data_IF_549688053472
#
_entry.id   IF_549688053472
#
_cell.length_a   1.000
_cell.length_b   1.000
_cell.length_c   1.000
_cell.angle_alpha   90.00
_cell.angle_beta   90.00
_cell.angle_gamma   90.00
#
_symmetry.space_group_name_H-M   'P 1'
#
loop_
_entity.id
_entity.type
_entity.pdbx_description
1 polymer ?
#
# COMPACT_ATOMS: atom_id res chain seq x y z
N UNK A 1 3.13 0.63 25.01
CA UNK A 1 1.83 1.34 25.10
C UNK A 1 1.36 1.30 23.80
N UNK A 2 1.40 3.03 23.75
CA UNK A 2 0.64 3.31 22.49
C UNK A 2 1.00 1.79 21.07
N UNK A 3 2.73 1.88 20.90
CA UNK A 3 2.90 0.75 19.72
C UNK A 3 1.93 -0.55 19.91
N UNK A 4 2.04 -1.19 21.00
CA UNK A 4 1.29 -2.36 21.54
C UNK A 4 -0.37 -1.75 20.83
N UNK A 5 -1.50 -0.87 21.24
CA UNK A 5 -2.18 -0.51 20.74
C UNK A 5 -2.55 -0.94 19.26
N UNK A 6 -1.44 0.46 18.50
CA UNK A 6 -1.65 0.34 17.26
C UNK A 6 -0.77 -1.02 16.38
N UNK A 7 -0.43 -2.14 17.08
CA UNK A 7 -0.30 -2.98 16.32
C UNK A 7 -1.47 -3.82 16.68
N UNK A 8 -2.50 -4.08 17.25
CA UNK A 8 -3.75 -4.12 17.34
C UNK A 8 -4.53 -4.13 15.80
N UNK A 9 -5.07 -5.14 15.23
CA UNK A 9 -5.34 -5.41 14.15
C UNK A 9 -6.92 -4.44 13.84
N UNK A 10 -7.96 -4.60 15.47
CA UNK A 10 -8.97 -4.13 15.22
C UNK A 10 -9.30 -2.84 15.91
N UNK A 11 -7.86 -2.13 16.33
CA UNK A 11 -7.61 -0.75 16.56
C UNK A 11 -7.55 0.04 15.57
N UNK A 12 -6.09 -1.02 14.96
CA UNK A 12 -5.67 -0.32 13.37
C UNK A 12 -6.75 0.03 12.42
N UNK A 13 -7.61 -1.13 11.89
CA UNK A 13 -8.81 -0.80 11.51
C UNK A 13 -9.89 0.20 11.42
N UNK A 14 -10.51 -0.03 12.96
CA UNK A 14 -10.93 1.24 13.49
C UNK A 14 -10.16 2.73 13.11
N UNK A 15 -9.04 2.46 13.68
CA UNK A 15 -8.38 3.98 13.13
C UNK A 15 -8.51 4.24 11.57
N UNK A 16 -8.07 3.77 10.71
CA UNK A 16 -8.12 3.19 9.09
C UNK A 16 -9.55 3.75 8.88
N UNK A 17 -10.28 2.97 9.60
CA UNK A 17 -12.23 3.61 9.35
C UNK A 17 -12.75 4.88 9.31
N UNK A 18 -11.73 4.88 11.02
CA UNK A 18 -12.65 6.09 11.41
C UNK A 18 -11.92 7.30 10.57
N UNK A 19 -10.79 7.60 10.02
CA UNK A 19 -9.80 8.37 9.13
C UNK A 19 -10.58 8.60 7.84
N UNK A 20 -11.22 7.82 7.34
CA UNK A 20 -11.30 7.33 5.47
C UNK A 20 -13.23 8.34 6.08
N UNK A 21 -13.94 7.64 7.24
CA UNK A 21 -15.13 8.52 7.15
C UNK A 21 -15.07 9.78 7.25
N UNK A 22 -14.41 9.90 8.60
CA UNK A 22 -14.22 11.47 8.61
C UNK A 22 -13.60 12.46 7.49
N UNK A 23 -13.16 11.85 6.67
CA UNK A 23 -11.98 12.11 5.49
C UNK A 23 -13.20 12.57 4.13
N UNK A 24 -13.93 11.74 4.02
CA UNK A 24 -15.21 11.52 3.23
C UNK A 24 -16.06 12.56 3.90
N UNK A 25 -16.80 12.59 5.08
CA UNK A 25 -17.63 13.25 5.26
C UNK A 25 -17.22 14.83 5.67
N UNK A 26 -16.01 14.91 5.95
CA UNK A 26 -15.33 17.14 5.31
C UNK A 26 -15.72 17.43 4.25
N UNK A 27 -15.09 15.98 2.90
CA UNK A 27 -15.08 16.60 1.42
C UNK A 27 -16.37 16.88 1.28
N UNK A 28 -18.09 15.87 1.65
CA UNK A 28 -18.74 16.03 1.17
C UNK A 28 -19.67 17.35 2.22
N UNK A 29 -18.95 17.31 3.73
CA UNK A 29 -19.48 18.62 4.16
C UNK A 29 -19.04 20.58 3.44
N UNK A 30 -17.67 19.86 2.67
CA UNK A 30 -17.58 21.28 2.14
C UNK A 30 -17.94 21.69 0.26
N UNK A 31 -18.57 20.50 -0.41
CA UNK A 31 -18.98 20.33 -1.86
C UNK A 31 -20.55 20.13 -1.70
N UNK A 32 -20.97 20.48 -2.93
CA UNK A 32 -22.58 21.01 -2.46
C UNK A 32 -23.15 19.53 -3.40
N UNK A 33 -22.43 18.70 -3.75
CA UNK A 33 -22.94 17.37 -4.34
C UNK A 33 -22.69 16.52 -3.85
N UNK A 34 -22.66 15.08 -4.14
CA UNK A 34 -22.44 13.43 -3.51
C UNK A 34 -21.47 13.17 -5.00
N UNK A 35 -22.26 13.53 -5.72
CA UNK A 35 -21.34 12.84 -7.42
C UNK A 35 -19.80 13.51 -7.24
N UNK A 36 -20.24 15.03 -6.74
CA UNK A 36 -18.22 15.43 -7.18
C UNK A 36 -17.38 14.68 -5.88
N UNK A 37 -17.76 14.56 -4.79
CA UNK A 37 -16.37 13.28 -3.84
C UNK A 37 -16.26 12.27 -4.83
N UNK A 38 -17.09 12.10 -6.42
CA UNK A 38 -16.65 10.91 -6.69
C UNK A 38 -15.74 10.85 -8.07
N UNK A 39 -16.04 12.49 -8.36
CA UNK A 39 -15.09 12.95 -9.39
C UNK A 39 -13.75 12.89 -9.22
N UNK A 40 -12.80 12.70 -10.55
CA UNK A 40 -11.67 12.75 -10.85
C UNK A 40 -10.73 13.69 -10.02
N UNK A 41 -10.19 13.97 -9.45
CA UNK A 41 -9.60 14.80 -8.58
C UNK A 41 -10.00 15.29 -6.90
N UNK A 42 -11.20 14.35 -6.92
CA UNK A 42 -11.39 14.41 -4.99
C UNK A 42 -10.95 13.63 -4.38
N UNK A 43 -11.75 13.95 -2.88
CA UNK A 43 -11.17 13.60 -1.85
C UNK A 43 -10.61 11.54 -2.12
N UNK A 44 -11.57 10.73 -2.69
CA UNK A 44 -11.64 9.40 -3.01
C UNK A 44 -10.27 9.19 -3.66
N UNK A 45 -9.89 9.93 -4.61
CA UNK A 45 -8.42 9.87 -5.53
C UNK A 45 -7.40 9.87 -4.74
N UNK A 46 -7.20 10.97 -3.48
CA UNK A 46 -6.32 11.41 -2.55
C UNK A 46 -6.25 10.34 -1.43
N UNK A 47 -7.45 9.75 -1.07
CA UNK A 47 -7.79 8.77 0.24
C UNK A 47 -6.48 7.25 -0.10
N UNK A 48 -6.61 6.90 -1.01
CA UNK A 48 -5.85 5.39 -1.63
C UNK A 48 -3.88 5.76 -1.48
N UNK A 49 -3.47 6.72 -2.01
CA UNK A 49 -2.27 6.98 -1.88
C UNK A 49 -1.86 7.34 -0.17
N UNK A 50 -2.66 8.06 0.14
CA UNK A 50 -2.60 8.54 1.98
C UNK A 50 -2.83 7.14 2.63
N UNK A 51 -3.68 6.11 2.62
CA UNK A 51 -3.64 5.22 3.23
C UNK A 51 -2.53 4.02 2.97
N UNK A 52 -1.95 4.26 1.49
CA UNK A 52 -0.90 2.84 1.07
C UNK A 52 0.33 3.69 2.00
N UNK A 53 0.23 5.16 1.71
CA UNK A 53 1.61 5.57 2.79
C UNK A 53 1.50 5.40 4.45
N UNK A 54 0.36 5.36 4.54
CA UNK A 54 0.19 5.40 6.50
C UNK A 54 0.67 4.00 6.46
N UNK A 55 0.56 3.04 5.58
CA UNK A 55 0.59 1.65 5.50
C UNK A 55 2.01 1.34 5.55
N UNK A 56 3.21 2.17 4.58
CA UNK A 56 4.35 2.28 4.78
C UNK A 56 5.19 2.59 6.13
N UNK A 57 4.43 3.69 6.92
CA UNK A 57 4.69 4.66 7.96
C UNK A 57 4.02 3.40 9.08
N UNK A 58 3.78 2.59 8.73
CA UNK A 58 2.87 2.00 10.13
C UNK A 58 4.19 0.72 10.34
N UNK A 59 4.09 -0.26 8.69
CA UNK A 59 5.22 -0.94 9.07
C UNK A 59 6.94 -0.42 8.82
N UNK A 60 7.21 0.62 8.73
CA UNK A 60 8.63 0.72 8.79
C UNK A 60 8.50 1.59 10.65
N UNK A 61 7.53 2.11 10.78
CA UNK A 61 7.99 2.28 12.37
C UNK A 61 7.52 1.23 13.62
N UNK A 62 6.25 0.39 13.48
CA UNK A 62 5.83 -0.52 14.30
C UNK A 62 6.50 -2.30 14.01
N UNK A 63 6.76 -2.27 12.32
CA UNK A 63 7.60 -3.49 12.81
C UNK A 63 8.60 -4.04 12.70
N UNK A 64 9.45 -3.44 13.28
CA UNK A 64 10.82 -3.36 13.44
C UNK A 64 11.62 -4.67 14.71
N UNK A 65 11.10 -6.06 13.23
CA UNK A 65 12.05 -7.26 14.17
C UNK A 65 12.45 -8.14 13.14
N UNK A 66 13.47 -8.61 13.49
CA UNK A 66 14.29 -9.90 12.50
C UNK A 66 13.65 -10.19 11.16
N UNK A 67 12.14 -10.68 11.06
CA UNK A 67 11.54 -11.11 10.65
C UNK A 67 11.08 -10.01 9.40
N UNK A 68 11.13 -8.87 9.43
CA UNK A 68 11.08 -7.98 8.62
C UNK A 68 12.34 -7.32 7.64
N UNK A 69 13.40 -7.90 7.87
CA UNK A 69 14.54 -7.89 7.13
C UNK A 69 14.35 -8.81 5.74
N UNK A 70 13.70 -9.91 5.88
CA UNK A 70 12.92 -10.99 5.31
C UNK A 70 12.15 -10.20 4.37
N UNK A 71 11.33 -9.73 4.49
CA UNK A 71 10.04 -8.82 3.90
C UNK A 71 10.10 -7.41 3.27
N UNK A 72 11.07 -6.82 3.27
CA UNK A 72 11.24 -5.61 2.71
C UNK A 72 10.24 -5.00 1.34
N UNK A 73 9.81 -6.22 0.52
CA UNK A 73 9.05 -6.45 -0.60
C UNK A 73 7.80 -6.14 -0.05
N UNK A 74 7.53 -5.59 1.17
CA UNK A 74 6.23 -5.49 1.49
C UNK A 74 5.87 -3.93 1.54
N UNK A 75 6.75 -3.46 2.31
CA UNK A 75 6.72 -1.37 2.16
C UNK A 75 6.89 -1.05 0.85
N UNK A 76 7.91 -1.93 -0.06
CA UNK A 76 8.20 -1.20 -1.46
C UNK A 76 7.30 -2.09 -2.37
N UNK A 77 6.25 -2.62 -2.12
CA UNK A 77 4.59 -2.65 -3.24
C UNK A 77 3.76 -1.62 -2.43
N UNK A 78 3.69 -1.49 -1.34
CA UNK A 78 2.88 -0.56 -0.91
C UNK A 78 3.42 1.28 -1.53
N UNK A 79 4.46 0.85 -1.85
CA UNK A 79 5.00 1.92 -2.21
C UNK A 79 5.23 2.31 -4.27
N UNK A 80 5.33 1.18 -4.81
CA UNK A 80 4.59 1.24 -6.03
C UNK A 80 3.35 1.08 -6.35
N UNK A 81 2.55 0.71 -5.19
CA UNK A 81 0.91 0.81 -5.53
C UNK A 81 1.01 2.63 -5.11
N UNK A 82 1.27 3.08 -4.05
CA UNK A 82 1.00 5.42 -3.75
C UNK A 82 1.67 5.58 -5.06
N UNK A 83 3.32 5.04 -5.57
CA UNK A 83 3.34 6.03 -6.79
C UNK A 83 2.53 5.71 -7.86
N UNK A 84 1.90 4.68 -8.48
CA UNK A 84 1.11 4.41 -9.21
C UNK A 84 -0.41 5.18 -9.10
N UNK A 85 -1.01 5.16 -7.90
CA UNK A 85 -2.18 6.24 -7.92
C UNK A 85 -1.90 7.20 -7.74
N UNK A 86 -0.65 7.99 -7.76
CA UNK A 86 -0.15 9.36 -7.70
C UNK A 86 0.06 10.12 -9.34
N UNK A 87 -0.24 8.58 -10.26
CA UNK A 87 0.17 9.00 -11.30
C UNK A 87 1.07 9.45 -11.47
N UNK A 88 2.09 9.16 -11.18
CA UNK A 88 3.85 9.55 -11.04
C UNK A 88 4.37 8.89 -12.42
N UNK A 89 4.08 7.28 -12.77
CA UNK A 89 4.66 6.99 -14.17
C UNK A 89 4.04 8.22 -15.53
N UNK A 90 3.33 8.69 -15.64
CA UNK A 90 2.72 9.99 -16.79
C UNK A 90 3.37 11.14 -16.06
N UNK A 91 4.02 11.79 -15.38
CA UNK A 91 4.92 12.81 -14.84
C UNK A 91 6.41 12.43 -15.22
N UNK A 92 6.53 11.09 -14.83
CA UNK A 92 8.67 11.12 -15.14
C UNK A 92 8.40 10.01 -16.84
N UNK A 93 7.15 9.52 -17.03
CA UNK A 93 7.50 8.63 -18.50
C UNK A 93 6.55 9.68 -19.49
N UNK A 94 7.10 9.72 -20.58
CA UNK A 94 6.12 10.06 -22.23
C UNK A 94 5.03 9.40 -22.10
N UNK A 95 4.97 8.19 -21.68
CA UNK A 95 3.53 7.11 -21.88
C UNK A 95 4.01 6.41 -20.32
N UNK A 96 2.36 5.75 -19.69
CA UNK A 96 2.61 5.03 -18.62
C UNK A 96 3.74 3.61 -18.84
N UNK A 97 4.44 3.57 -17.60
CA UNK A 97 5.13 2.44 -17.36
C UNK A 97 4.71 1.03 -17.71
N UNK A 98 3.70 0.96 -17.73
CA UNK A 98 3.07 -0.35 -18.19
C UNK A 98 2.03 -0.60 -19.57
N UNK A 99 2.40 0.50 -20.50
CA UNK A 99 1.71 0.78 -21.78
C UNK A 99 2.65 0.40 -22.74
N UNK A 100 2.32 -0.99 -23.41
CA UNK A 100 3.20 -1.02 -24.51
C UNK A 100 3.99 -0.48 -25.60
N UNK A 101 3.10 0.58 -25.53
CA UNK A 101 3.46 2.40 -26.29
C UNK A 101 5.20 2.49 -26.23
N UNK A 102 5.45 2.83 -24.69
CA UNK A 102 6.61 3.27 -23.80
C UNK A 102 7.61 2.27 -24.50
N UNK A 103 7.34 1.21 -25.29
CA UNK A 103 8.48 -0.10 -25.32
C UNK A 103 8.67 -0.32 -26.88
N UNK A 104 7.22 0.04 -27.12
CA UNK A 104 7.05 0.08 -29.19
C UNK A 104 7.83 1.03 -30.00
N UNK A 105 7.30 2.18 -29.23
CA UNK A 105 7.18 3.54 -29.44
C UNK A 105 8.78 4.55 -29.75
N UNK A 106 8.78 5.57 -30.25
CA UNK A 106 10.20 6.36 -30.54
C UNK A 106 10.85 7.18 -29.15
N UNK A 107 10.15 6.57 -27.93
CA UNK A 107 10.51 6.82 -26.85
C UNK A 107 12.23 6.43 -26.58
N UNK A 108 12.29 7.51 -25.86
CA UNK A 108 13.98 7.67 -25.42
C UNK A 108 14.64 6.03 -25.06
N UNK A 109 15.52 5.76 -25.32
CA UNK A 109 15.98 4.51 -24.95
C UNK A 109 16.15 4.51 -23.30
N UNK A 110 16.57 5.27 -22.21
CA UNK A 110 16.89 5.56 -21.29
C UNK A 110 15.07 5.63 -20.52
N UNK A 111 14.09 5.79 -21.11
CA UNK A 111 12.55 5.75 -20.50
C UNK A 111 12.15 3.79 -20.72
N UNK A 112 12.43 3.36 -21.80
CA UNK A 112 12.59 1.85 -22.08
C UNK A 112 13.19 0.97 -20.57
N UNK A 113 14.56 1.44 -20.47
CA UNK A 113 15.49 1.11 -19.40
C UNK A 113 14.64 1.45 -17.87
N UNK A 114 14.32 2.66 -17.71
CA UNK A 114 13.46 2.46 -16.67
C UNK A 114 12.09 2.17 -16.04
N UNK A 115 11.54 2.05 -17.43
CA UNK A 115 10.28 1.00 -17.16
C UNK A 115 10.56 -0.10 -16.91
N UNK A 116 11.70 -1.05 -17.92
CA UNK A 116 11.44 -2.33 -17.20
C UNK A 116 12.38 -2.38 -16.22
N UNK A 117 13.14 -1.53 -15.48
CA UNK A 117 13.86 -1.93 -13.94
C UNK A 117 12.55 -2.02 -12.89
N UNK A 118 11.67 -0.50 -13.42
CA UNK A 118 10.14 -0.62 -12.40
C UNK A 118 9.32 -2.31 -12.58
N UNK A 119 9.50 -2.49 -13.90
CA UNK A 119 8.63 -4.00 -14.01
C UNK A 119 9.26 -5.12 -13.62
N UNK A 120 10.38 -5.18 -13.65
CA UNK A 120 11.04 -6.52 -13.01
C UNK A 120 11.14 -5.74 -11.46
N UNK A 121 10.97 -4.81 -10.97
CA UNK A 121 11.10 -4.86 -9.06
C UNK A 121 10.18 -4.83 -9.16
N UNK A 122 8.63 -4.88 -9.37
CA UNK A 122 7.53 -5.26 -9.77
C UNK A 122 7.13 -6.77 -9.46
N UNK A 123 7.95 -7.08 -10.64
CA UNK A 123 7.71 -8.60 -11.02
C UNK A 123 8.72 -9.93 -9.60
N UNK A 124 9.58 -8.76 -9.25
CA UNK A 124 10.81 -9.41 -7.86
C UNK A 124 9.88 -9.28 -6.86
N UNK A 125 9.05 -8.34 -6.68
CA UNK A 125 8.31 -8.04 -5.14
C UNK A 125 6.60 -9.27 -5.27
N UNK A 126 6.22 -9.69 -6.69
CA UNK A 126 5.25 -10.17 -6.61
C UNK A 126 5.67 -11.64 -6.01
N UNK A 127 6.74 -11.90 -6.89
CA UNK A 127 7.36 -13.67 -6.75
C UNK A 127 7.77 -13.59 -4.81
N UNK A 128 8.07 -12.54 -4.50
CA UNK A 128 8.49 -12.97 -3.06
C UNK A 128 7.52 -12.72 -2.40
N UNK A 129 6.63 -12.16 -2.69
CA UNK A 129 5.07 -12.23 -2.10
C UNK A 129 4.52 -13.35 -2.29
N UNK A 130 4.64 -13.84 -3.69
CA UNK A 130 3.89 -15.20 -3.43
C UNK A 130 4.74 -16.08 -2.79
N UNK A 131 5.54 -16.44 -2.63
CA UNK A 131 6.86 -17.23 -2.24
C UNK A 131 6.96 -17.19 -1.00
N UNK A 132 7.62 -16.09 -0.55
CA UNK A 132 7.77 -15.96 0.90
C UNK A 132 6.81 -15.82 2.28
N UNK A 133 5.67 -14.97 1.55
CA UNK A 133 5.14 -13.93 2.70
C UNK A 133 3.32 -14.74 2.56
N UNK A 134 3.21 -15.04 1.28
CA UNK A 134 2.23 -15.33 1.02
C UNK A 134 1.70 -17.11 1.70
N UNK A 135 2.83 -18.12 1.90
CA UNK A 135 2.58 -19.13 2.35
C UNK A 135 3.20 -19.29 3.91
N UNK A 136 3.34 -18.19 4.57
CA UNK A 136 3.41 -17.97 5.98
C UNK A 136 2.10 -17.02 6.39
N UNK A 137 1.49 -16.12 5.66
CA UNK A 137 -0.01 -16.07 5.99
C UNK A 137 -1.07 -16.98 5.66
N UNK A 138 -1.02 -17.80 4.79
CA UNK A 138 -1.93 -18.59 4.83
C UNK A 138 -1.87 -20.18 6.15
N UNK A 139 -0.34 -20.48 6.15
CA UNK A 139 -0.45 -21.15 7.39
C UNK A 139 -0.62 -20.86 8.37
N UNK A 140 -0.62 -19.40 8.46
CA UNK A 140 -1.04 -18.57 10.17
C UNK A 140 -2.73 -18.75 9.78
N UNK A 141 -3.17 -18.18 9.04
CA UNK A 141 -4.62 -18.49 9.20
C UNK A 141 -5.36 -19.82 9.35
N UNK A 142 -4.62 -20.91 8.48
CA UNK A 142 -5.07 -22.51 8.77
C UNK A 142 -5.29 -23.23 10.41
N UNK A 143 -3.80 -22.41 10.86
CA UNK A 143 -3.60 -23.03 12.20
C UNK A 143 -4.09 -21.68 13.03
N UNK A 144 -5.51 -20.47 13.11
CA UNK A 144 -5.56 -19.75 14.02
C UNK A 144 -4.82 -19.19 14.69
N UNK A 145 -3.84 -19.02 14.06
CA UNK A 145 -2.74 -18.41 14.89
C UNK A 145 -2.67 -16.93 14.49
N UNK A 146 -3.15 -16.38 15.99
CA UNK A 146 -3.59 -14.80 16.31
C UNK A 146 -1.85 -14.21 15.89
N UNK A 147 -1.84 -13.06 15.45
CA UNK A 147 -0.01 -12.71 15.04
C UNK A 147 0.02 -12.48 16.82
N UNK A 148 1.46 -12.39 16.28
CA UNK A 148 2.44 -12.69 17.54
C UNK A 148 2.12 -10.95 18.46
N UNK A 149 1.10 -10.93 19.47
CA UNK A 149 0.71 -9.43 20.41
C UNK A 149 -0.12 -9.52 20.55
N UNK A 150 -1.42 -11.16 20.35
CA UNK A 150 -2.76 -10.60 20.58
C UNK A 150 -3.22 -10.54 22.43
N UNK A 151 -3.49 -9.85 23.04
CA UNK A 151 -3.61 -9.75 24.17
C UNK A 151 -4.18 -10.86 24.81
N UNK A 152 -5.12 -11.70 24.68
CA UNK A 152 -5.63 -12.78 25.41
C UNK A 152 -4.86 -13.86 26.01
N UNK A 153 -3.79 -14.01 25.67
CA UNK A 153 -2.62 -15.06 25.86
C UNK A 153 -2.23 -14.35 27.23
N UNK A 154 -2.08 -13.03 27.68
CA UNK A 154 -1.55 -12.55 28.73
C UNK A 154 -2.05 -12.73 30.31
N UNK A 155 -3.21 -13.61 30.36
CA UNK A 155 -4.25 -13.49 31.34
C UNK A 155 -4.16 -15.19 31.61
N UNK A 156 -3.69 -16.04 31.50
CA UNK A 156 -3.99 -17.68 31.77
C UNK A 156 -2.43 -18.06 32.47
#
# INVERSE_FOLDING_TARGET
MLQDRILQPAFTLALILGATLLFLGVDLALNDSVASVFDEGHAVELMSPVLLFAGIVLWCGCGCGESDRRQWHVPLVLALLALREFDLDKRLTSEGVLQLRLYSDTAPAWEKAVGLAVVALILLCAWRLATVTAPCWWRGLRQGRRPAGWPADRWR
#
